data_IF_761455801056
#
_entry.id   IF_761455801056
#
_cell.length_a   1.000
_cell.length_b   1.000
_cell.length_c   1.000
_cell.angle_alpha   90.00
_cell.angle_beta   90.00
_cell.angle_gamma   90.00
#
_symmetry.space_group_name_H-M   'P 1'
#
loop_
_entity.id
_entity.type
_entity.pdbx_description
1 polymer ?
#
# COMPACT_ATOMS: atom_id res chain seq x y z
N UNK A 1 -6.59 -18.79 -4.13
CA UNK A 1 -5.54 -18.49 -2.92
C UNK A 1 -3.99 -18.92 -3.49
N UNK A 2 -3.10 -17.50 -3.87
CA UNK A 2 -1.77 -17.38 -4.22
C UNK A 2 -0.87 -18.34 -3.77
N UNK A 3 -0.01 -19.73 -5.12
CA UNK A 3 0.47 -20.58 -4.46
C UNK A 3 2.11 -20.12 -3.66
N UNK A 4 2.58 -18.65 -4.37
CA UNK A 4 3.81 -18.06 -3.73
C UNK A 4 3.39 -17.31 -2.18
N UNK A 5 4.58 -17.36 -1.60
CA UNK A 5 4.44 -15.50 -0.48
C UNK A 5 4.39 -14.50 -1.49
N UNK A 6 5.43 -14.37 -2.48
CA UNK A 6 5.14 -13.62 -3.58
C UNK A 6 3.72 -13.22 -3.94
N UNK A 7 3.21 -13.95 -4.36
CA UNK A 7 1.73 -13.81 -4.92
C UNK A 7 0.52 -13.30 -3.21
N UNK A 8 1.00 -13.49 -2.56
CA UNK A 8 0.50 -12.79 -1.27
C UNK A 8 0.65 -10.92 -1.49
N UNK A 9 2.28 -11.18 -1.28
CA UNK A 9 2.51 -10.11 -0.98
C UNK A 9 2.16 -8.63 -1.90
N UNK A 10 1.63 -9.15 -3.75
CA UNK A 10 1.35 -8.36 -4.64
C UNK A 10 -0.04 -8.31 -4.31
N UNK A 11 -0.98 -9.45 -3.64
CA UNK A 11 -2.28 -8.87 -3.60
C UNK A 11 -2.54 -7.98 -2.34
N UNK A 12 -1.71 -8.26 -1.22
CA UNK A 12 -1.45 -7.18 -0.21
C UNK A 12 -1.41 -5.55 -1.03
N UNK A 13 -0.40 -5.63 -1.46
CA UNK A 13 0.05 -4.45 -2.27
C UNK A 13 -1.09 -3.86 -2.93
N UNK A 14 -2.01 -4.32 -3.65
CA UNK A 14 -3.16 -4.20 -4.97
C UNK A 14 -4.30 -4.18 -3.77
N UNK A 15 -4.62 -4.68 -2.92
CA UNK A 15 -5.60 -4.26 -1.61
C UNK A 15 -5.40 -2.74 -1.22
N UNK A 16 -4.26 -2.69 -0.72
CA UNK A 16 -3.59 -1.21 -0.38
C UNK A 16 -3.89 0.07 -1.03
N UNK A 17 -3.29 -0.42 -2.36
CA UNK A 17 -3.45 0.59 -3.34
C UNK A 17 -5.20 1.10 -3.44
N UNK A 18 -6.01 -0.13 -3.46
CA UNK A 18 -7.33 0.41 -3.52
C UNK A 18 -7.73 0.97 -2.21
N UNK A 19 -7.76 1.29 -1.19
CA UNK A 19 -7.79 1.74 0.07
C UNK A 19 -7.31 3.21 -0.05
N UNK A 20 -6.01 3.45 -0.82
CA UNK A 20 -5.40 4.38 -0.68
C UNK A 20 -6.62 5.67 -1.52
N UNK A 21 -6.99 4.89 -2.90
CA UNK A 21 -7.82 5.05 -3.97
C UNK A 21 -9.14 5.96 -3.15
N UNK A 22 -9.78 5.19 -2.35
CA UNK A 22 -11.06 5.35 -1.00
C UNK A 22 -10.21 6.62 -0.40
N UNK A 23 -9.21 6.61 0.09
CA UNK A 23 -9.29 7.56 1.47
C UNK A 23 -8.71 9.07 0.34
N UNK A 24 -8.35 9.33 -1.14
CA UNK A 24 -8.64 10.21 -2.16
C UNK A 24 -9.75 10.84 -2.42
N UNK A 25 -10.82 9.72 -2.80
CA UNK A 25 -12.14 9.68 -2.85
C UNK A 25 -12.63 10.38 -1.62
N UNK A 26 -12.43 10.14 -0.53
CA UNK A 26 -12.96 10.63 0.81
C UNK A 26 -12.30 12.30 0.60
N UNK A 27 -11.31 12.70 0.14
CA UNK A 27 -10.25 13.48 -0.16
C UNK A 27 -11.28 14.85 -0.13
N UNK A 28 -11.40 14.36 -1.54
CA UNK A 28 -12.44 15.27 -2.47
C UNK A 28 -13.96 15.09 -2.68
N UNK A 29 -14.59 14.38 -1.43
CA UNK A 29 -15.99 14.52 -0.79
C UNK A 29 -15.98 15.55 -0.27
N UNK A 30 -14.95 15.33 0.84
CA UNK A 30 -14.74 16.32 2.17
C UNK A 30 -14.35 17.90 2.00
N UNK A 31 -13.59 17.69 0.62
CA UNK A 31 -12.89 19.19 0.09
C UNK A 31 -11.52 19.73 1.11
N UNK A 32 -11.06 18.56 1.66
CA UNK A 32 -9.99 18.81 2.76
C UNK A 32 -8.73 18.22 2.21
N UNK A 33 -7.57 18.68 2.19
CA UNK A 33 -6.67 18.67 1.69
C UNK A 33 -5.33 17.46 2.55
N UNK A 34 -5.74 17.64 4.04
CA UNK A 34 -5.47 16.70 4.96
C UNK A 34 -5.31 15.20 4.74
N UNK A 35 -6.41 14.77 3.95
CA UNK A 35 -6.77 13.70 3.61
C UNK A 35 -5.81 13.57 2.39
N UNK A 36 -5.61 14.36 1.47
CA UNK A 36 -4.28 13.76 0.43
C UNK A 36 -3.12 13.24 1.19
N UNK A 37 -2.76 14.13 2.18
CA UNK A 37 -1.08 13.87 2.95
C UNK A 37 -1.06 12.78 3.37
N UNK A 38 -2.34 12.11 4.50
CA UNK A 38 -2.79 11.10 4.75
C UNK A 38 -2.45 9.51 3.98
N UNK A 39 -2.82 10.29 2.41
CA UNK A 39 -3.09 9.19 1.04
C UNK A 39 -1.91 8.84 0.87
N UNK A 40 -1.05 9.92 1.23
CA UNK A 40 0.88 10.44 0.20
C UNK A 40 1.23 9.64 1.68
N UNK A 41 1.09 9.49 2.82
CA UNK A 41 1.85 8.35 3.68
C UNK A 41 1.68 7.01 3.95
N UNK A 42 0.57 6.84 3.42
CA UNK A 42 -0.01 5.40 3.41
C UNK A 42 0.63 4.86 1.69
N UNK A 43 0.72 5.25 0.84
CA UNK A 43 1.13 4.91 -0.52
C UNK A 43 3.02 4.71 -0.12
N UNK A 44 3.59 5.77 0.32
CA UNK A 44 4.97 5.11 0.75
C UNK A 44 5.32 4.14 1.91
N UNK A 45 4.83 3.96 3.10
CA UNK A 45 4.22 2.94 3.71
C UNK A 45 4.29 1.38 3.25
N UNK A 46 2.91 1.58 2.26
CA UNK A 46 2.75 0.67 1.58
C UNK A 46 3.77 -0.17 0.56
N UNK A 47 4.82 0.84 -0.32
CA UNK A 47 5.82 0.95 -1.22
C UNK A 47 7.17 0.19 -0.13
N UNK A 48 7.19 0.88 0.60
CA UNK A 48 8.55 0.53 1.73
C UNK A 48 8.40 -1.13 2.52
N UNK A 49 6.96 -1.48 2.74
CA UNK A 49 6.46 -2.74 3.53
C UNK A 49 6.64 -3.96 2.30
N UNK A 50 6.00 -3.75 0.92
CA UNK A 50 6.57 -4.56 0.04
C UNK A 50 7.92 -4.65 -0.38
N UNK A 51 8.78 -3.72 -0.47
CA UNK A 51 10.21 -3.73 -0.68
C UNK A 51 10.90 -4.42 0.76
N UNK A 52 10.50 -4.07 2.25
CA UNK A 52 10.65 -5.24 3.20
C UNK A 52 10.76 -6.29 3.27
N UNK A 53 9.37 -6.71 2.74
CA UNK A 53 9.03 -7.91 2.56
C UNK A 53 10.08 -8.80 1.18
N UNK A 54 10.44 -8.34 0.37
CA UNK A 54 11.24 -8.60 -0.56
C UNK A 54 12.32 -8.77 -0.72
N UNK A 55 13.00 -7.90 0.32
CA UNK A 55 14.51 -8.12 1.01
C UNK A 55 14.43 -9.10 2.01
N UNK A 56 13.59 -9.71 2.88
CA UNK A 56 13.46 -10.70 3.25
C UNK A 56 13.29 -12.10 2.71
N UNK A 57 12.69 -12.39 1.82
CA UNK A 57 12.26 -13.54 0.58
C UNK A 57 13.61 -13.50 -0.41
N UNK A 58 14.73 -12.31 -0.28
CA UNK A 58 15.96 -12.61 -0.74
C UNK A 58 16.58 -13.30 -0.37
N UNK A 59 16.82 -12.87 1.11
CA UNK A 59 18.22 -13.70 2.48
C UNK A 59 18.62 -12.36 2.57
N UNK A 60 17.83 -10.96 2.68
CA UNK A 60 18.71 -10.17 3.06
C UNK A 60 18.80 -9.87 4.71
N UNK A 61 18.48 -10.83 5.01
CA UNK A 61 18.16 -10.21 6.83
C UNK A 61 18.24 -11.57 7.66
#
# INVERSE_FOLDING_TARGET
>A
MGPSPADRVVALDAMTICGIVLIIFIALKMGRIIYLDVAMVYGLLSFLGVLAIARYLEGGL
#
